data_IF_375234165234
#
_entry.id   IF_375234165234
#
_cell.length_a   1.000
_cell.length_b   1.000
_cell.length_c   1.000
_cell.angle_alpha   90.00
_cell.angle_beta   90.00
_cell.angle_gamma   90.00
#
_symmetry.space_group_name_H-M   'P 1'
#
loop_
_entity.id
_entity.type
_entity.pdbx_description
1 polymer ?
#
# COMPACT_ATOMS: atom_id res chain seq x y z
N UNK A 1 -14.17 50.87 19.67
CA UNK A 1 -13.61 49.81 19.81
C UNK A 1 -14.80 48.99 20.20
N UNK A 2 -15.22 48.29 18.71
CA UNK A 2 -16.47 47.27 18.81
C UNK A 2 -15.86 45.98 18.29
N UNK A 3 -16.37 45.01 18.93
CA UNK A 3 -16.41 43.38 18.82
C UNK A 3 -17.28 43.56 18.13
N UNK A 4 -17.14 42.76 16.50
CA UNK A 4 -18.10 42.12 15.89
C UNK A 4 -18.15 40.97 16.33
N UNK A 5 -19.03 40.00 17.00
CA UNK A 5 -19.75 38.82 17.08
C UNK A 5 -19.65 37.96 15.91
N UNK A 6 -18.75 37.17 14.97
CA UNK A 6 -18.55 36.92 13.60
C UNK A 6 -19.50 35.50 14.19
N UNK A 7 -20.03 35.64 13.20
CA UNK A 7 -20.62 33.80 12.15
C UNK A 7 -22.03 33.43 13.04
N UNK A 8 -22.67 33.23 12.62
CA UNK A 8 -24.08 32.44 12.85
C UNK A 8 -23.94 31.13 11.91
N UNK A 9 -23.31 30.33 12.89
CA UNK A 9 -23.10 28.94 12.44
C UNK A 9 -24.31 28.54 12.22
N UNK A 10 -25.12 28.79 11.39
CA UNK A 10 -26.38 27.59 10.81
C UNK A 10 -25.78 26.43 11.23
N UNK A 11 -26.84 26.01 11.99
CA UNK A 11 -27.18 24.36 12.68
C UNK A 11 -27.89 23.53 11.32
N UNK A 12 -26.78 22.92 10.95
CA UNK A 12 -26.38 22.15 10.05
C UNK A 12 -25.12 21.28 10.25
N UNK A 13 -24.66 21.61 11.74
CA UNK A 13 -23.44 20.03 11.80
C UNK A 13 -23.58 19.05 12.13
N UNK A 14 -23.20 18.37 10.43
CA UNK A 14 -22.81 16.92 10.60
C UNK A 14 -21.56 16.46 12.14
N UNK A 15 -22.64 15.63 12.79
CA UNK A 15 -21.72 15.33 13.72
C UNK A 15 -20.54 14.92 13.73
N UNK A 16 -19.27 15.67 14.81
CA UNK A 16 -17.96 15.52 14.00
C UNK A 16 -17.53 13.72 14.79
N UNK A 17 -18.29 13.06 15.43
CA UNK A 17 -18.20 11.85 15.56
C UNK A 17 -18.41 10.60 14.25
N UNK A 18 -18.85 11.03 13.54
CA UNK A 18 -19.62 10.72 12.15
C UNK A 18 -18.24 10.79 10.71
N UNK A 19 -17.19 12.13 11.44
CA UNK A 19 -16.12 12.29 10.66
C UNK A 19 -15.04 11.29 11.04
N UNK A 20 -15.04 10.78 12.36
CA UNK A 20 -14.06 10.36 13.27
C UNK A 20 -14.31 8.84 12.59
N UNK A 21 -15.49 8.04 12.57
CA UNK A 21 -15.66 6.74 12.09
C UNK A 21 -15.02 7.22 10.71
N UNK A 22 -15.36 7.71 9.68
CA UNK A 22 -14.56 7.44 8.53
C UNK A 22 -12.86 7.38 8.21
N UNK A 23 -12.13 8.41 8.93
CA UNK A 23 -10.72 8.15 9.41
C UNK A 23 -10.15 7.00 9.92
N UNK A 24 -11.12 6.55 11.07
CA UNK A 24 -11.39 4.80 11.05
C UNK A 24 -11.18 4.29 10.42
N UNK A 25 -11.93 4.24 9.61
CA UNK A 25 -12.51 3.01 8.50
C UNK A 25 -11.59 3.51 7.39
N UNK A 26 -11.08 4.22 7.15
CA UNK A 26 -9.91 4.76 5.91
C UNK A 26 -8.65 4.35 6.50
N UNK A 27 -8.17 4.52 7.73
CA UNK A 27 -6.67 3.59 8.47
C UNK A 27 -7.19 1.86 8.22
N UNK A 28 -8.11 1.61 8.81
CA UNK A 28 -8.21 0.24 8.47
C UNK A 28 -7.91 -0.64 6.99
N UNK A 29 -8.19 0.40 6.29
CA UNK A 29 -8.35 -0.50 5.00
C UNK A 29 -7.07 -0.47 4.61
N UNK A 30 -6.24 1.12 4.68
CA UNK A 30 -5.63 1.05 3.98
C UNK A 30 -3.79 0.16 4.86
N UNK A 31 -4.27 -0.18 6.34
CA UNK A 31 -3.23 -0.98 6.45
C UNK A 31 -3.71 -2.39 5.95
N UNK A 32 -4.89 -2.93 5.77
CA UNK A 32 -5.07 -4.33 5.58
C UNK A 32 -4.84 -4.06 3.89
N UNK A 33 -4.63 -3.15 2.97
CA UNK A 33 -4.38 -3.31 1.44
C UNK A 33 -2.97 -2.82 1.35
N UNK A 34 -2.40 -2.33 2.54
CA UNK A 34 -0.95 -1.72 1.81
C UNK A 34 0.16 -2.91 2.60
N UNK A 35 -0.05 -3.37 4.26
CA UNK A 35 1.01 -3.95 5.39
C UNK A 35 0.97 -5.26 4.78
N UNK A 36 -0.27 -5.84 4.64
CA UNK A 36 -0.83 -7.14 3.75
C UNK A 36 -0.25 -7.65 2.44
N UNK A 37 -0.29 -6.54 1.46
CA UNK A 37 0.05 -6.43 0.17
C UNK A 37 1.42 -6.49 0.05
N UNK A 38 2.36 -5.84 0.85
CA UNK A 38 4.20 -5.47 0.78
C UNK A 38 4.10 -7.06 0.96
N UNK A 39 3.82 -7.94 2.46
CA UNK A 39 4.51 -9.24 2.79
C UNK A 39 3.71 -10.16 2.29
N UNK A 40 2.58 -9.67 1.37
CA UNK A 40 2.81 -10.94 0.44
C UNK A 40 3.64 -11.27 -1.01
N UNK A 41 3.77 -9.53 -1.54
CA UNK A 41 5.10 -9.12 -2.52
C UNK A 41 6.40 -9.63 -1.93
N UNK A 42 6.97 -9.79 -0.77
CA UNK A 42 8.15 -9.88 -0.16
C UNK A 42 7.95 -11.36 -0.15
N UNK A 43 6.92 -12.08 0.11
CA UNK A 43 7.21 -13.83 0.16
C UNK A 43 7.05 -14.44 -1.09
N UNK A 44 6.15 -13.54 -2.16
CA UNK A 44 6.51 -14.10 -3.52
C UNK A 44 8.18 -13.11 -4.77
N UNK A 45 8.77 -13.02 -3.62
CA UNK A 45 9.70 -12.53 -4.41
C UNK A 45 11.36 -13.23 -3.97
N UNK A 46 12.08 -13.01 -5.14
CA UNK A 46 13.76 -13.60 -4.42
C UNK A 46 14.39 -12.21 -3.81
N UNK A 47 15.16 -13.19 -2.64
CA UNK A 47 15.65 -11.93 -1.56
C UNK A 47 16.36 -10.86 -2.07
N UNK A 48 16.94 -11.11 -3.64
CA UNK A 48 17.69 -9.50 -4.04
C UNK A 48 16.78 -8.49 -4.30
N UNK A 49 15.30 -8.91 -4.49
CA UNK A 49 14.75 -7.72 -5.02
C UNK A 49 13.81 -6.58 -3.86
N UNK A 50 13.98 -6.87 -2.64
CA UNK A 50 13.46 -6.28 -1.68
C UNK A 50 13.39 -5.16 -1.92
N UNK A 51 14.02 -4.28 -1.97
CA UNK A 51 14.08 -2.73 -1.63
C UNK A 51 13.70 -2.38 -3.04
N UNK A 52 13.75 -3.16 -4.73
CA UNK A 52 12.69 -2.69 -6.21
C UNK A 52 11.40 -2.70 -5.33
N UNK A 53 10.87 -3.62 -5.00
CA UNK A 53 9.38 -4.04 -4.48
C UNK A 53 9.47 -2.90 -3.66
N UNK A 54 9.72 -2.86 -2.82
CA UNK A 54 9.69 -0.98 -1.78
C UNK A 54 9.48 0.15 -2.35
N UNK A 55 10.70 0.58 -3.07
CA UNK A 55 10.20 1.45 -4.55
C UNK A 55 9.03 1.56 -5.36
N UNK A 56 8.77 0.60 -6.22
CA UNK A 56 7.86 0.38 -6.41
C UNK A 56 6.41 0.76 -6.11
N UNK A 57 5.99 0.20 -5.10
CA UNK A 57 5.22 0.72 -4.35
C UNK A 57 4.93 2.24 -3.91
N UNK A 58 5.80 2.81 -3.54
CA UNK A 58 5.97 4.02 -2.94
C UNK A 58 6.08 4.84 -4.18
N UNK A 59 6.65 4.18 -5.23
CA UNK A 59 5.89 5.13 -6.71
C UNK A 59 4.72 4.95 -7.17
N UNK A 60 3.96 4.05 -6.52
CA UNK A 60 2.62 3.47 -7.27
C UNK A 60 1.75 4.83 -6.16
N UNK A 61 1.80 4.69 -4.88
CA UNK A 61 1.42 5.90 -3.59
C UNK A 61 1.49 7.39 -4.60
N UNK A 62 2.39 7.67 -4.80
CA UNK A 62 3.02 8.91 -4.89
C UNK A 62 2.41 8.85 -6.79
N UNK A 63 1.78 8.84 -7.32
CA UNK A 63 0.88 8.86 -8.46
C UNK A 63 -0.01 8.87 -7.93
N UNK A 64 -0.93 7.88 -6.61
CA UNK A 64 -1.90 8.06 -6.55
C UNK A 64 -2.08 9.75 -5.52
N UNK A 65 -1.02 9.98 -4.75
CA UNK A 65 -1.22 11.58 -4.46
C UNK A 65 -1.07 12.23 -5.75
N UNK A 66 0.13 12.32 -6.58
CA UNK A 66 -0.29 13.12 -8.00
C UNK A 66 -1.77 13.48 -8.42
N UNK A 67 -2.25 12.21 -8.83
CA UNK A 67 -3.95 12.27 -9.47
C UNK A 67 -4.81 13.08 -8.29
N UNK A 68 -4.56 13.10 -6.89
CA UNK A 68 -5.19 13.39 -6.27
C UNK A 68 -5.16 15.05 -6.24
N UNK A 69 -4.04 15.43 -6.23
CA UNK A 69 -3.31 16.57 -6.31
C UNK A 69 -4.08 17.28 -7.64
N UNK A 70 -3.65 17.24 -8.70
CA UNK A 70 -4.27 17.39 -9.98
C UNK A 70 -5.38 17.77 -10.17
N UNK A 71 -6.19 16.73 -9.36
CA UNK A 71 -8.13 16.95 -9.27
C UNK A 71 -8.12 18.22 -8.54
N UNK A 72 -7.96 18.14 -7.17
CA UNK A 72 -7.85 19.49 -6.28
C UNK A 72 -7.50 20.77 -6.71
N UNK A 73 -6.16 20.66 -7.60
CA UNK A 73 -5.92 21.95 -7.98
C UNK A 73 -6.43 22.42 -8.88
N UNK A 74 -7.07 21.85 -9.82
CA UNK A 74 -7.45 21.98 -11.24
C UNK A 74 -8.98 22.27 -10.69
N UNK A 75 -9.60 22.87 -9.91
CA UNK A 75 -11.32 23.08 -9.94
C UNK A 75 -11.78 22.56 -11.00
N UNK A 76 -11.36 21.27 -11.60
CA UNK A 76 -12.39 21.00 -12.91
C UNK A 76 -13.89 20.50 -12.69
N UNK A 77 -14.33 20.23 -11.26
CA UNK A 77 -15.74 19.98 -10.87
C UNK A 77 -16.29 21.01 -10.06
N UNK A 78 -16.97 22.18 -10.22
CA UNK A 78 -17.62 23.47 -9.64
C UNK A 78 -18.71 22.54 -9.02
N UNK A 79 -18.74 21.03 -8.94
CA UNK A 79 -20.24 20.35 -7.33
C UNK A 79 -19.38 19.58 -6.69
N UNK A 80 -19.18 19.97 -5.57
CA UNK A 80 -18.65 18.95 -4.56
C UNK A 80 -19.15 17.04 -4.53
N UNK A 81 -20.56 17.12 -5.30
CA UNK A 81 -21.19 16.04 -5.19
C UNK A 81 -20.15 15.33 -6.43
N UNK A 82 -20.01 15.75 -7.92
CA UNK A 82 -19.19 15.00 -8.65
C UNK A 82 -18.05 14.41 -8.16
N UNK A 83 -17.31 15.48 -7.55
CA UNK A 83 -16.19 15.19 -7.48
C UNK A 83 -15.85 13.67 -6.25
N UNK A 84 -17.15 13.75 -5.71
CA UNK A 84 -16.89 12.66 -4.52
C UNK A 84 -17.53 11.26 -5.18
N UNK A 85 -18.13 11.53 -6.80
CA UNK A 85 -18.76 10.49 -7.62
C UNK A 85 -17.48 10.00 -8.51
N UNK A 86 -16.57 11.07 -8.71
CA UNK A 86 -15.05 10.46 -9.71
C UNK A 86 -14.63 9.65 -8.96
N UNK A 87 -13.86 10.20 -7.39
CA UNK A 87 -13.07 9.62 -6.58
C UNK A 87 -13.34 8.46 -6.28
N UNK A 88 -14.97 7.95 -6.25
CA UNK A 88 -15.58 6.81 -5.78
C UNK A 88 -15.72 5.56 -6.69
N UNK A 89 -15.90 6.46 -8.24
CA UNK A 89 -15.87 5.75 -9.51
C UNK A 89 -14.19 4.97 -10.05
N UNK A 90 -13.27 5.71 -9.94
CA UNK A 90 -12.03 5.96 -9.50
C UNK A 90 -11.40 4.74 -8.80
N UNK A 91 -11.76 4.83 -7.42
CA UNK A 91 -11.86 3.32 -6.21
C UNK A 91 -12.38 1.94 -6.53
N UNK A 92 -13.52 2.23 -7.23
CA UNK A 92 -14.32 1.10 -7.47
C UNK A 92 -13.85 0.18 -9.08
N UNK A 93 -13.24 1.21 -10.11
CA UNK A 93 -12.59 0.50 -11.21
C UNK A 93 -11.11 -0.08 -10.55
N UNK A 94 -10.15 0.49 -9.58
CA UNK A 94 -9.29 -0.09 -9.22
C UNK A 94 -9.65 -0.86 -8.40
N UNK A 95 -10.81 -1.27 -7.76
CA UNK A 95 -11.01 -2.91 -6.97
C UNK A 95 -11.51 -3.98 -8.13
N UNK A 96 -12.02 -3.42 -8.88
CA UNK A 96 -12.19 -4.64 -9.88
C UNK A 96 -11.17 -5.19 -10.62
N UNK A 97 -10.70 -3.79 -10.96
CA UNK A 97 -9.11 -4.62 -11.67
C UNK A 97 -8.50 -5.41 -10.85
N UNK A 98 -8.03 -5.18 -9.67
CA UNK A 98 -7.51 -5.88 -8.92
C UNK A 98 -8.31 -7.10 -8.40
N UNK A 99 -9.13 -7.37 -8.13
CA UNK A 99 -10.10 -8.55 -8.16
C UNK A 99 -9.92 -9.41 -9.47
N UNK A 100 -10.00 -8.61 -10.49
CA UNK A 100 -9.79 -9.13 -12.02
C UNK A 100 -8.46 -10.17 -11.93
N UNK A 101 -7.42 -9.47 -11.80
CA UNK A 101 -6.03 -9.66 -11.31
C UNK A 101 -5.66 -10.57 -11.08
N UNK A 102 -6.56 -10.74 -9.00
CA UNK A 102 -6.40 -12.08 -8.26
C UNK A 102 -6.95 -13.02 -9.06
N UNK A 103 -8.05 -13.13 -9.80
CA UNK A 103 -8.95 -14.24 -9.99
C UNK A 103 -8.06 -14.94 -10.83
N UNK A 104 -7.15 -14.07 -11.29
CA UNK A 104 -6.45 -14.55 -12.88
C UNK A 104 -4.71 -14.94 -12.02
N UNK A 105 -4.79 -15.13 -10.94
CA UNK A 105 -3.71 -15.23 -10.50
C UNK A 105 -2.93 -16.96 -10.11
N UNK A 106 -2.19 -17.21 -11.26
CA UNK A 106 -1.53 -18.63 -10.81
C UNK A 106 -0.36 -19.35 -9.98
N UNK A 107 -0.90 -19.82 -9.54
CA UNK A 107 0.40 -19.78 -8.39
C UNK A 107 1.96 -20.23 -9.27
N UNK A 108 2.69 -19.47 -8.76
CA UNK A 108 4.43 -19.69 -9.14
C UNK A 108 4.69 -20.26 -8.45
N UNK A 109 5.19 -22.28 -8.92
CA UNK A 109 6.34 -22.76 -7.81
C UNK A 109 7.88 -22.33 -8.01
N UNK A 110 8.46 -21.86 -7.67
CA UNK A 110 9.56 -21.29 -7.89
C UNK A 110 10.31 -23.07 -7.78
N UNK A 111 11.29 -23.48 -8.39
CA UNK A 111 12.42 -24.53 -8.37
C UNK A 111 13.42 -24.06 -7.29
N UNK A 112 13.49 -25.05 -6.33
CA UNK A 112 14.31 -24.93 -4.94
C UNK A 112 15.81 -24.79 -5.80
N UNK A 113 15.80 -23.45 -5.91
CA UNK A 113 17.05 -22.95 -6.28
C UNK A 113 17.62 -21.47 -5.61
N UNK A 114 17.53 -21.26 -4.22
CA UNK A 114 18.32 -19.98 -3.83
C UNK A 114 18.67 -20.45 -2.23
N UNK A 115 19.13 -21.33 -1.74
CA UNK A 115 19.58 -21.08 -0.34
C UNK A 115 21.23 -20.99 -0.24
N UNK A 116 22.13 -21.52 -0.80
CA UNK A 116 23.39 -21.89 -0.72
C UNK A 116 23.87 -20.37 0.29
N UNK A 117 24.16 -19.42 -0.95
CA UNK A 117 24.57 -17.56 -0.58
C UNK A 117 23.36 -17.03 0.69
N UNK A 118 22.58 -17.53 0.96
CA UNK A 118 21.87 -17.31 1.92
C UNK A 118 21.86 -18.00 3.49
N UNK A 119 21.79 -19.09 3.38
CA UNK A 119 22.60 -20.43 4.53
C UNK A 119 23.93 -19.38 4.87
N UNK A 120 25.03 -18.69 4.29
CA UNK A 120 25.65 -18.20 4.66
C UNK A 120 26.06 -17.12 5.12
N UNK A 121 24.69 -16.18 4.83
CA UNK A 121 24.50 -14.91 5.34
C UNK A 121 24.17 -14.93 6.66
N UNK A 122 23.32 -15.89 7.20
CA UNK A 122 22.76 -16.21 8.09
C UNK A 122 23.59 -16.78 8.91
N UNK A 123 24.06 -17.77 9.00
CA UNK A 123 24.57 -18.85 9.59
C UNK A 123 26.05 -19.36 9.05
N UNK A 124 27.09 -18.11 9.35
CA UNK A 124 28.50 -18.01 8.38
C UNK A 124 29.09 -19.28 9.25
N UNK A 125 29.07 -20.29 9.84
CA UNK A 125 29.37 -21.08 10.00
C UNK A 125 29.48 -22.67 9.80
N UNK A 126 28.28 -22.66 9.49
CA UNK A 126 27.33 -23.50 8.66
C UNK A 126 27.93 -24.30 7.63
N UNK A 127 28.70 -23.35 6.48
CA UNK A 127 29.99 -23.96 5.28
C UNK A 127 30.86 -24.31 5.71
N UNK A 128 30.91 -23.75 6.39
CA UNK A 128 33.12 -23.80 7.33
C UNK A 128 32.88 -25.17 7.57
N UNK A 129 31.79 -25.65 8.67
CA UNK A 129 31.73 -26.50 9.22
C UNK A 129 31.23 -28.04 8.40
N UNK A 130 31.08 -28.28 7.23
CA UNK A 130 30.79 -28.88 5.79
C UNK A 130 32.40 -28.92 5.44
N UNK A 131 32.95 -28.05 5.26
CA UNK A 131 34.11 -28.26 4.87
C UNK A 131 34.91 -29.28 5.80
N UNK A 132 34.89 -28.87 6.93
CA UNK A 132 36.14 -29.74 7.72
C UNK A 132 35.48 -30.74 7.84
N UNK A 133 34.60 -31.56 7.85
CA UNK A 133 33.95 -32.59 7.96
C UNK A 133 34.17 -33.61 6.18
N UNK A 134 34.43 -32.83 5.27
CA UNK A 134 34.82 -33.25 4.09
C UNK A 134 36.37 -33.24 3.98
N UNK A 135 37.25 -32.68 4.41
CA UNK A 135 38.44 -32.62 4.95
C UNK A 135 38.95 -33.63 5.50
N UNK A 136 38.05 -34.03 7.06
CA UNK A 136 38.22 -34.83 7.64
C UNK A 136 37.91 -36.42 6.99
N UNK A 137 37.45 -36.16 5.90
CA UNK A 137 37.02 -38.03 4.87
C UNK A 137 37.91 -38.03 4.29
#
# INVERSE_FOLDING_TARGET
MHVTVFEDARSHKVHMLWQTVQYLLLTIAEILVSITGLIFAYSQSPKRYKSVIMSAWLFTTAIGDLIVAVVAETRVVRNQSIEFFLFSGLMTFGVVVFAALASFYKEYMPPHHESEDQQLIIYPNAVETEDEIRLSK
#
